data_IF_148586863906
#
_entry.id   IF_148586863906
#
_cell.length_a   1.000
_cell.length_b   1.000
_cell.length_c   1.000
_cell.angle_alpha   90.00
_cell.angle_beta   90.00
_cell.angle_gamma   90.00
#
_symmetry.space_group_name_H-M   'P 1'
#
loop_
_entity.id
_entity.type
_entity.pdbx_description
1 polymer ?
#
# COMPACT_ATOMS: atom_id res chain seq x y z
N UNK A 1 -16.32 2.20 -0.94
CA UNK A 1 -15.02 1.74 -1.24
C UNK A 1 -14.52 0.27 -0.41
N UNK A 2 -14.83 -0.66 -1.73
CA UNK A 2 -14.29 -2.33 -0.77
C UNK A 2 -13.23 -2.24 -0.90
N UNK A 3 -12.45 -3.22 0.68
CA UNK A 3 -11.35 -3.04 0.66
C UNK A 3 -10.39 -3.97 -0.46
N UNK A 4 -9.59 -2.67 -0.95
CA UNK A 4 -8.24 -3.36 -1.76
C UNK A 4 -7.13 -4.61 -1.53
N UNK A 5 -7.99 -5.62 -1.94
CA UNK A 5 -6.62 -6.87 -2.33
C UNK A 5 -5.69 -5.74 -2.27
N UNK A 6 -4.28 -6.19 -1.89
CA UNK A 6 -3.03 -6.13 -2.36
C UNK A 6 -2.15 -6.98 -1.93
N UNK A 7 -0.94 -7.64 -3.31
CA UNK A 7 -0.53 -8.69 -3.05
C UNK A 7 1.35 -8.12 -2.57
N UNK A 8 1.50 -7.97 -1.75
CA UNK A 8 2.71 -7.81 -1.11
C UNK A 8 4.06 -8.46 -1.30
N UNK A 9 5.29 -8.64 -1.95
CA UNK A 9 6.15 -9.37 -1.38
C UNK A 9 7.33 -8.61 -0.42
N UNK A 10 7.20 -8.55 0.56
CA UNK A 10 8.70 -7.94 1.32
C UNK A 10 9.62 -8.55 1.76
N UNK A 11 10.62 -8.47 0.99
CA UNK A 11 11.97 -8.40 1.83
C UNK A 11 12.57 -7.89 3.05
N UNK A 12 12.09 -8.56 3.92
CA UNK A 12 12.48 -8.29 5.69
C UNK A 12 13.69 -8.37 6.06
N UNK A 13 15.19 -7.38 5.57
CA UNK A 13 16.36 -7.85 6.60
C UNK A 13 16.53 -6.77 7.59
N UNK A 14 16.07 -6.91 8.31
CA UNK A 14 16.11 -5.93 9.85
C UNK A 14 17.61 -5.91 9.61
N UNK A 15 18.35 -4.36 10.23
CA UNK A 15 18.95 -3.99 11.46
C UNK A 15 18.84 -2.43 11.46
N UNK A 16 18.64 -1.47 12.51
CA UNK A 16 18.64 -0.67 13.25
C UNK A 16 18.05 0.69 12.35
N UNK A 17 16.94 1.43 12.97
CA UNK A 17 16.53 2.47 12.97
C UNK A 17 16.98 3.34 11.55
N UNK A 18 16.66 2.57 10.58
CA UNK A 18 17.10 3.13 9.15
C UNK A 18 15.83 2.69 8.36
N UNK A 19 14.85 4.30 7.90
CA UNK A 19 14.02 3.98 6.79
C UNK A 19 14.29 2.88 5.83
N UNK A 20 13.47 1.94 5.90
CA UNK A 20 13.48 0.71 4.64
C UNK A 20 13.08 1.04 3.52
N UNK A 21 13.27 0.85 1.91
CA UNK A 21 13.10 1.30 1.16
C UNK A 21 11.75 -0.13 0.70
N UNK A 22 10.34 0.41 0.60
CA UNK A 22 9.56 -0.57 -0.01
C UNK A 22 8.86 -0.06 -1.52
N UNK A 23 8.73 -1.62 -1.84
CA UNK A 23 8.26 -1.53 -3.56
C UNK A 23 7.14 -2.62 -3.49
N UNK A 24 6.40 -2.68 -4.32
CA UNK A 24 5.56 -3.55 -4.39
C UNK A 24 4.25 -3.47 -5.63
N UNK A 25 3.62 -4.84 -6.58
CA UNK A 25 2.71 -4.37 -7.57
C UNK A 25 1.07 -4.63 -6.31
N UNK A 26 0.40 -4.07 -6.93
CA UNK A 26 -0.96 -4.49 -6.40
C UNK A 26 -2.28 -4.83 -7.44
N UNK A 27 -3.22 -5.76 -7.12
CA UNK A 27 -4.03 -5.50 -7.83
C UNK A 27 -5.06 -5.82 -7.01
N UNK A 28 -6.70 -5.49 -7.23
CA UNK A 28 -8.06 -6.16 -6.86
C UNK A 28 -8.72 -5.30 -6.45
N UNK A 29 -10.28 -5.68 -6.44
CA UNK A 29 -11.26 -4.72 -6.05
C UNK A 29 -10.95 -4.33 -8.37
N UNK A 30 -11.21 -2.81 -8.51
CA UNK A 30 -11.27 -2.21 -9.66
C UNK A 30 -9.88 -1.90 -10.51
N UNK A 31 -8.80 -2.15 -9.59
CA UNK A 31 -7.33 -2.58 -10.07
C UNK A 31 -6.94 -3.20 -10.30
N UNK A 32 -6.25 -3.21 -11.88
CA UNK A 32 -5.84 -4.59 -12.69
C UNK A 32 -4.53 -4.65 -12.52
N UNK A 33 -3.62 -3.62 -12.49
CA UNK A 33 -2.20 -3.16 -12.13
C UNK A 33 -1.56 -2.34 -11.51
N UNK A 34 -1.26 -2.43 -10.40
CA UNK A 34 -0.86 -1.28 -9.10
C UNK A 34 0.73 -1.57 -8.91
N UNK A 35 1.26 -0.36 -9.24
CA UNK A 35 2.86 -0.23 -8.06
C UNK A 35 2.64 0.82 -7.02
N UNK A 36 3.52 0.47 -6.03
CA UNK A 36 4.06 1.36 -5.04
C UNK A 36 5.45 1.41 -4.92
N UNK A 37 5.69 2.66 -4.83
CA UNK A 37 7.18 2.56 -4.16
C UNK A 37 7.72 3.74 -2.48
N UNK A 38 8.07 3.53 -1.80
CA UNK A 38 8.27 4.12 -0.86
C UNK A 38 9.49 3.94 0.22
N UNK A 39 8.87 4.36 1.41
CA UNK A 39 10.14 3.98 2.78
C UNK A 39 8.80 3.33 3.86
N UNK A 40 9.91 2.73 4.70
CA UNK A 40 9.02 2.59 5.79
C UNK A 40 9.94 2.79 7.05
N UNK A 41 9.65 3.13 8.56
CA UNK A 41 10.41 3.76 9.35
C UNK A 41 10.66 2.64 10.80
N UNK A 42 9.31 1.84 10.13
CA UNK A 42 9.05 0.87 11.50
C UNK A 42 7.59 0.62 12.53
N UNK A 43 6.90 1.81 11.93
CA UNK A 43 5.98 2.30 12.76
C UNK A 43 4.64 2.97 11.05
N UNK A 44 5.64 3.69 10.69
CA UNK A 44 4.31 4.51 9.34
C UNK A 44 5.38 4.53 7.93
N UNK A 45 4.06 3.96 6.79
CA UNK A 45 4.28 3.82 5.51
C UNK A 45 4.69 5.21 4.55
N UNK A 46 5.51 5.75 3.75
CA UNK A 46 5.01 6.65 3.24
C UNK A 46 5.91 6.53 1.61
N UNK A 47 4.80 6.53 0.90
CA UNK A 47 4.54 5.53 -1.00
C UNK A 47 4.16 6.50 -1.82
N UNK A 48 4.66 6.20 -2.76
CA UNK A 48 3.68 6.93 -4.27
C UNK A 48 3.53 5.58 -4.73
N UNK A 49 1.77 5.63 -5.32
CA UNK A 49 1.53 4.71 -6.29
C UNK A 49 1.02 5.11 -7.67
N UNK A 50 0.55 3.83 -8.25
CA UNK A 50 0.59 4.50 -9.72
C UNK A 50 -0.35 3.28 -10.13
N UNK A 51 -1.02 3.07 -10.40
CA UNK A 51 -2.25 2.25 -11.12
C UNK A 51 -2.95 2.45 -12.35
N UNK A 52 -3.53 1.33 -13.37
CA UNK A 52 -4.29 1.08 -14.18
C UNK A 52 -5.64 0.52 -13.32
N UNK A 53 -7.21 0.84 -14.27
CA UNK A 53 -8.15 0.44 -13.42
C UNK A 53 -9.13 -0.65 -14.39
N UNK A 54 -9.78 -1.01 -14.44
CA UNK A 54 -10.60 -2.09 -15.54
C UNK A 54 -10.96 -1.37 -16.41
N UNK A 55 -11.04 -0.14 -16.31
CA UNK A 55 -11.81 0.58 -17.57
C UNK A 55 -10.36 1.56 -18.07
N UNK A 56 -9.55 1.24 -18.03
CA UNK A 56 -8.53 1.56 -18.72
C UNK A 56 -7.69 2.84 -17.95
N UNK A 57 -8.35 3.28 -17.40
CA UNK A 57 -7.93 4.66 -16.66
C UNK A 57 -6.68 4.76 -15.94
N UNK A 58 -6.05 5.60 -15.87
CA UNK A 58 -4.93 5.55 -14.80
C UNK A 58 -4.96 6.61 -13.50
N UNK A 59 -4.50 6.29 -12.61
CA UNK A 59 -4.72 7.56 -11.06
C UNK A 59 -2.95 7.04 -10.70
N UNK A 60 -2.81 8.27 -10.30
CA UNK A 60 -1.59 7.88 -9.12
C UNK A 60 -1.88 9.03 -7.73
N UNK A 61 -1.31 8.44 -6.73
CA UNK A 61 -1.18 9.06 -5.54
C UNK A 61 0.04 8.98 -4.22
N UNK A 62 -0.29 9.73 -3.69
CA UNK A 62 0.60 9.79 -1.92
C UNK A 62 -0.46 9.19 -0.59
N UNK A 63 0.37 7.77 -0.33
CA UNK A 63 -0.25 7.90 0.96
C UNK A 63 1.05 7.84 1.79
N UNK A 64 0.19 8.01 3.25
CA UNK A 64 0.78 7.85 4.64
C UNK A 64 -0.06 7.14 5.41
N UNK A 65 0.42 6.41 6.28
CA UNK A 65 -0.12 5.42 6.71
C UNK A 65 0.76 4.69 7.97
N UNK A 66 -0.39 4.02 9.08
CA UNK A 66 0.26 3.55 10.60
C UNK A 66 0.12 1.86 9.86
N UNK A 67 0.73 1.03 9.52
CA UNK A 67 1.24 0.18 9.10
C UNK A 67 1.46 -0.82 11.01
N UNK A 68 0.20 -1.86 10.58
CA UNK A 68 0.12 -3.10 11.78
C UNK A 68 0.24 -4.21 11.07
N UNK A 69 1.59 -4.94 11.81
CA UNK A 69 1.54 -6.20 11.49
C UNK A 69 0.44 -7.33 12.74
N UNK A 70 -0.45 -8.18 11.44
CA UNK A 70 -1.32 -8.98 12.39
C UNK A 70 -1.14 -10.06 12.95
N UNK A 71 -2.04 -10.80 14.20
CA UNK A 71 -1.24 -12.24 14.77
C UNK A 71 -1.04 -13.27 13.84
N UNK A 72 -1.94 -13.14 12.52
CA UNK A 72 -1.89 -14.12 11.29
C UNK A 72 -0.39 -13.68 10.49
N UNK A 73 0.13 -12.76 10.69
CA UNK A 73 1.05 -12.41 9.91
C UNK A 73 1.09 -11.18 8.81
N UNK A 74 -0.14 -11.41 8.66
CA UNK A 74 -0.52 -10.25 7.39
C UNK A 74 0.04 -8.79 8.21
N UNK A 75 -0.08 -7.76 6.98
CA UNK A 75 0.28 -6.44 7.51
C UNK A 75 -1.22 -5.66 7.31
N UNK A 76 -1.86 -4.84 8.07
CA UNK A 76 -2.62 -3.65 7.98
C UNK A 76 -1.90 -2.14 7.60
N UNK A 77 -2.88 -1.66 7.20
CA UNK A 77 -1.87 -0.44 6.39
C UNK A 77 -3.46 0.89 6.77
N UNK A 78 -3.63 1.26 7.77
CA UNK A 78 -4.75 2.19 7.76
C UNK A 78 -4.12 4.07 7.57
N UNK A 79 -4.18 4.42 6.35
CA UNK A 79 -3.80 6.09 5.51
C UNK A 79 -4.44 6.71 5.02
N UNK A 80 -3.85 7.77 5.30
CA UNK A 80 -4.81 9.18 4.34
C UNK A 80 -4.34 8.83 2.91
N UNK A 81 -4.92 9.35 1.56
CA UNK A 81 -4.58 8.97 0.42
C UNK A 81 -5.04 9.91 -0.34
N UNK A 82 -4.31 11.09 -0.75
CA UNK A 82 -4.69 12.17 -2.19
C UNK A 82 -4.21 11.37 -3.57
N UNK A 83 -5.66 11.60 -4.17
CA UNK A 83 -5.07 11.39 -5.77
C UNK A 83 -6.49 12.38 -6.40
N UNK A 84 -5.84 13.19 -7.75
CA UNK A 84 -6.42 13.53 -8.02
C UNK A 84 -7.57 14.98 -7.09
N UNK A 85 -8.14 15.93 -6.99
CA UNK A 85 -8.88 16.50 -6.20
C UNK A 85 -9.69 15.68 -5.14
N UNK A 86 -9.21 15.00 -4.83
CA UNK A 86 -9.82 14.54 -3.02
C UNK A 86 -9.13 13.43 -2.57
N UNK A 87 -9.51 13.71 -1.09
CA UNK A 87 -8.67 13.32 -0.14
C UNK A 87 -9.73 11.92 0.80
N UNK A 88 -9.12 10.94 1.30
CA UNK A 88 -9.63 10.29 1.71
C UNK A 88 -9.06 9.27 3.08
N UNK A 89 -9.68 8.32 3.76
CA UNK A 89 -9.01 7.06 4.38
C UNK A 89 -9.50 5.73 4.09
N UNK A 90 -8.58 5.00 4.14
CA UNK A 90 -8.19 3.29 3.60
C UNK A 90 -7.94 2.52 4.63
N UNK A 91 -8.54 1.50 3.97
CA UNK A 91 -8.09 0.33 5.11
C UNK A 91 -7.30 -0.81 4.20
N UNK A 92 -5.97 -1.00 4.24
CA UNK A 92 -5.71 -2.02 3.26
C UNK A 92 -5.12 -3.58 4.18
N UNK A 93 -5.57 -4.60 3.34
CA UNK A 93 -5.40 -5.81 4.13
C UNK A 93 -4.86 -6.67 3.40
N UNK A 94 -3.66 -7.60 3.57
CA UNK A 94 -3.51 -8.32 2.75
C UNK A 94 -4.79 -9.83 2.95
N UNK A 95 -4.74 -10.80 1.94
CA UNK A 95 -5.43 -12.24 2.03
C UNK A 95 -4.17 -13.17 1.19
N UNK A 96 -5.07 -14.04 2.37
CA UNK A 96 -3.87 -15.39 2.17
C UNK A 96 -4.67 -15.75 0.57
N UNK A 97 -3.69 -16.30 -0.56
CA UNK A 97 -4.05 -16.50 -1.60
C UNK A 97 -4.62 -18.04 -1.75
#
# INVERSE_FOLDING_TARGET
MNPQKARYSVALKALAKRKIRIYANYSGGDVVDGHLVGTFDGEQWDIRYTQINTDNETATGHSVGDVELLDDGRVRVEDEWESKPGTGESIHEEVNG
#
